data_IF_803893275059
#
_entry.id   IF_803893275059
#
_cell.length_a   1.000
_cell.length_b   1.000
_cell.length_c   1.000
_cell.angle_alpha   90.00
_cell.angle_beta   90.00
_cell.angle_gamma   90.00
#
_symmetry.space_group_name_H-M   'P 1'
#
loop_
_entity.id
_entity.type
_entity.pdbx_description
1 polymer ?
#
# COMPACT_ATOMS: atom_id res chain seq x y z
N UNK A 1 -15.11 -5.84 22.92
CA UNK A 1 -14.57 -6.35 21.47
C UNK A 1 -14.45 -5.44 20.63
N UNK A 2 -13.39 -4.94 19.85
CA UNK A 2 -12.77 -3.91 18.98
C UNK A 2 -13.05 -4.62 18.04
N UNK A 3 -14.17 -3.95 16.58
CA UNK A 3 -13.89 -4.90 15.68
C UNK A 3 -14.11 -4.04 14.40
N UNK A 4 -13.37 -3.73 13.53
CA UNK A 4 -13.56 -2.59 12.39
C UNK A 4 -13.72 -3.57 10.95
N UNK A 5 -14.25 -2.54 10.19
CA UNK A 5 -14.54 -3.32 8.97
C UNK A 5 -13.87 -2.37 8.00
N UNK A 6 -13.19 -2.83 7.01
CA UNK A 6 -11.99 -2.68 6.26
C UNK A 6 -12.24 -2.76 5.09
N UNK A 7 -12.69 -1.32 4.38
CA UNK A 7 -13.10 -0.93 3.09
C UNK A 7 -11.41 -0.59 2.15
N UNK A 8 -11.10 -1.46 2.37
CA UNK A 8 -9.93 -1.35 0.78
C UNK A 8 -9.57 -2.77 0.39
N UNK A 9 -8.19 -3.15 0.37
CA UNK A 9 -7.54 -4.17 0.04
C UNK A 9 -7.45 -5.02 0.87
N UNK A 10 -7.94 -6.65 0.83
CA UNK A 10 -8.15 -7.27 1.65
C UNK A 10 -6.91 -7.67 2.45
N UNK A 11 -5.97 -7.83 1.31
CA UNK A 11 -4.22 -8.15 1.35
C UNK A 11 -3.84 -7.51 3.16
N UNK A 12 -4.35 -5.68 2.96
CA UNK A 12 -3.66 -5.31 4.51
C UNK A 12 -4.11 -5.58 5.52
N UNK A 13 -4.74 -6.58 5.55
CA UNK A 13 -5.22 -7.03 6.42
C UNK A 13 -4.64 -7.93 7.93
N UNK A 14 -3.65 -8.43 6.72
CA UNK A 14 -2.46 -9.42 7.79
C UNK A 14 -1.54 -8.62 8.44
N UNK A 15 -1.49 -7.23 8.11
CA UNK A 15 -0.15 -6.19 8.33
C UNK A 15 -1.19 -5.53 9.36
N UNK A 16 -2.24 -4.90 9.49
CA UNK A 16 -3.14 -4.83 10.50
C UNK A 16 -3.24 -5.61 11.87
N UNK A 17 -3.30 -7.05 11.76
CA UNK A 17 -3.56 -7.84 12.75
C UNK A 17 -2.36 -8.07 13.19
N UNK A 18 -0.94 -8.43 12.53
CA UNK A 18 0.36 -8.31 13.40
C UNK A 18 0.59 -6.56 13.92
N UNK A 19 -0.02 -5.53 13.70
CA UNK A 19 0.29 -4.40 14.20
C UNK A 19 -0.64 -4.71 15.62
N UNK A 20 -1.62 -4.78 15.12
CA UNK A 20 -3.11 -5.02 16.55
C UNK A 20 -3.53 -6.16 16.84
N UNK A 21 -3.29 -7.21 17.09
CA UNK A 21 -3.82 -8.80 17.54
C UNK A 21 -4.27 -8.61 18.28
N UNK A 22 -5.30 -7.73 18.92
CA UNK A 22 -6.39 -8.15 19.97
C UNK A 22 -7.42 -7.82 19.48
N UNK A 23 -7.20 -6.73 18.07
CA UNK A 23 -8.74 -6.02 17.72
C UNK A 23 -8.85 -7.13 16.16
N UNK A 24 -10.44 -7.06 16.24
CA UNK A 24 -10.93 -7.84 14.85
C UNK A 24 -11.16 -6.91 13.37
N UNK A 25 -10.24 -7.69 12.57
CA UNK A 25 -10.37 -7.21 11.36
C UNK A 25 -11.33 -7.82 10.15
N UNK A 26 -12.65 -7.78 9.60
CA UNK A 26 -13.42 -8.17 8.78
C UNK A 26 -13.52 -6.95 7.52
N UNK A 27 -12.90 -8.12 6.52
CA UNK A 27 -13.21 -7.78 5.22
C UNK A 27 -14.57 -6.62 4.69
N UNK A 28 -14.53 -5.80 3.85
CA UNK A 28 -15.77 -5.41 3.12
C UNK A 28 -16.05 -5.95 1.93
N UNK A 29 -16.84 -6.52 1.12
CA UNK A 29 -16.87 -7.42 -0.32
C UNK A 29 -16.79 -5.86 -1.13
N UNK A 30 -16.35 -5.90 -2.04
CA UNK A 30 -16.73 -5.19 -3.40
C UNK A 30 -18.22 -4.90 -3.33
N UNK A 31 -18.56 -3.60 -3.84
CA UNK A 31 -19.83 -2.78 -3.90
C UNK A 31 -20.98 -3.24 -4.10
N UNK A 32 -21.21 -4.62 -5.11
CA UNK A 32 -22.14 -5.22 -5.32
C UNK A 32 -21.79 -6.84 -4.88
N UNK A 33 -20.86 -7.28 -4.20
CA UNK A 33 -20.39 -8.53 -4.12
C UNK A 33 -20.10 -9.48 -6.00
N UNK A 34 -20.55 -8.89 -6.78
CA UNK A 34 -20.14 -9.31 -7.66
C UNK A 34 -18.47 -8.35 -8.35
N UNK A 35 -17.83 -7.25 -8.05
CA UNK A 35 -16.98 -6.64 -8.38
C UNK A 35 -15.92 -7.27 -7.36
N UNK A 36 -14.61 -7.09 -7.82
CA UNK A 36 -13.86 -7.54 -7.15
C UNK A 36 -12.69 -6.01 -6.99
N UNK A 37 -13.71 -5.36 -6.85
CA UNK A 37 -12.74 -3.39 -6.80
C UNK A 37 -12.11 -3.49 -5.74
N UNK A 38 -12.10 -4.20 -4.49
CA UNK A 38 -11.30 -3.95 -3.37
C UNK A 38 -10.14 -5.17 -3.91
N UNK A 39 -10.17 -6.41 -4.72
CA UNK A 39 -8.91 -7.32 -5.17
C UNK A 39 -8.07 -6.73 -6.70
N UNK A 40 -6.71 -6.15 -6.04
CA UNK A 40 -6.14 -5.71 -7.63
C UNK A 40 -5.69 -6.79 -7.79
N UNK A 41 -5.82 -7.36 -8.95
CA UNK A 41 -4.83 -8.34 -9.37
C UNK A 41 -3.40 -8.33 -9.74
N UNK A 42 -2.92 -6.41 -10.00
CA UNK A 42 -1.77 -6.31 -10.21
C UNK A 42 -0.52 -6.56 -9.37
N UNK A 43 -1.35 -5.94 -7.66
CA UNK A 43 -0.66 -5.88 -6.57
C UNK A 43 0.02 -7.41 -6.22
N UNK A 44 -0.72 -8.30 -6.59
CA UNK A 44 -0.29 -10.05 -6.20
C UNK A 44 0.80 -10.44 -7.29
N UNK A 45 0.96 -9.81 -8.26
CA UNK A 45 2.02 -10.28 -9.09
C UNK A 45 3.36 -10.67 -8.65
N UNK A 46 3.81 -9.72 -7.34
CA UNK A 46 5.17 -10.00 -6.93
C UNK A 46 5.18 -11.19 -6.02
N UNK A 47 6.01 -12.01 -6.65
CA UNK A 47 5.89 -13.50 -5.41
C UNK A 47 7.49 -13.17 -5.08
N UNK A 48 7.10 -13.99 -3.98
CA UNK A 48 8.93 -14.04 -3.29
C UNK A 48 9.70 -14.57 -4.46
N UNK A 49 9.28 -15.46 -5.00
CA UNK A 49 10.30 -15.99 -6.22
C UNK A 49 10.69 -15.42 -7.07
N UNK A 50 9.93 -13.92 -7.34
CA UNK A 50 10.42 -13.21 -8.40
C UNK A 50 10.89 -12.38 -7.54
N UNK A 51 10.98 -11.71 -6.56
CA UNK A 51 11.75 -10.91 -5.61
C UNK A 51 12.90 -11.03 -5.53
N UNK A 52 13.07 -12.49 -5.19
CA UNK A 52 14.38 -12.87 -5.45
C UNK A 52 14.90 -13.08 -6.42
N UNK A 53 14.62 -13.15 -7.75
CA UNK A 53 15.20 -13.06 -8.99
C UNK A 53 15.44 -11.56 -9.10
N UNK A 54 14.58 -10.61 -8.60
CA UNK A 54 15.09 -9.06 -8.63
C UNK A 54 16.03 -8.75 -8.30
N UNK A 55 16.23 -9.64 -7.02
CA UNK A 55 17.60 -9.22 -6.06
C UNK A 55 18.93 -9.69 -6.57
N UNK A 56 18.33 -11.04 -7.25
CA UNK A 56 20.12 -12.03 -7.99
C UNK A 56 20.37 -10.95 -8.86
N UNK A 57 19.47 -10.73 -9.84
CA UNK A 57 19.67 -10.31 -10.98
C UNK A 57 19.94 -8.52 -11.17
N UNK A 58 19.37 -8.17 -9.86
CA UNK A 58 19.17 -6.58 -9.87
C UNK A 58 18.38 -6.31 -11.23
N UNK A 59 17.29 -6.64 -11.67
CA UNK A 59 16.32 -6.13 -12.55
C UNK A 59 14.79 -6.88 -12.18
N UNK A 60 13.72 -5.99 -13.05
CA UNK A 60 13.85 -5.16 -13.56
C UNK A 60 13.92 -3.99 -13.25
N UNK A 61 14.83 -2.68 -14.51
CA UNK A 61 15.05 -1.63 -14.44
C UNK A 61 13.72 -0.93 -15.21
N UNK A 62 13.53 0.22 -14.15
CA UNK A 62 12.64 1.57 -14.45
C UNK A 62 13.14 1.91 -15.35
N UNK A 63 13.16 2.21 -16.44
CA UNK A 63 14.13 3.35 -17.77
C UNK A 63 12.44 4.54 -18.01
N UNK A 64 12.69 5.91 -17.66
CA UNK A 64 11.99 6.56 -17.99
C UNK A 64 12.64 7.73 -18.91
N UNK A 65 11.69 8.52 -19.12
CA UNK A 65 12.39 9.79 -19.98
C UNK A 65 12.91 10.70 -19.17
N UNK A 66 14.43 12.13 -19.23
CA UNK A 66 14.55 12.65 -17.61
C UNK A 66 13.83 13.87 -17.45
N UNK A 67 13.24 14.29 -19.17
CA UNK A 67 12.35 15.86 -18.76
C UNK A 67 10.85 14.86 -17.87
N UNK A 68 10.50 14.01 -18.85
CA UNK A 68 9.34 13.49 -17.91
C UNK A 68 9.32 13.57 -16.34
N UNK A 69 10.49 12.87 -15.81
CA UNK A 69 11.11 12.22 -14.48
C UNK A 69 11.16 13.90 -13.85
N UNK A 70 11.60 14.69 -14.16
CA UNK A 70 12.09 15.99 -13.94
C UNK A 70 10.84 16.75 -13.58
N UNK A 71 9.61 16.44 -14.39
CA UNK A 71 8.44 17.29 -14.54
C UNK A 71 7.95 16.51 -13.54
N UNK A 72 7.83 15.06 -13.05
CA UNK A 72 6.91 14.50 -12.09
C UNK A 72 7.15 14.86 -10.54
N UNK A 73 9.12 14.79 -10.44
CA UNK A 73 9.25 15.22 -9.19
C UNK A 73 8.83 16.87 -8.69
N UNK A 74 8.35 17.84 -9.16
CA UNK A 74 7.98 19.10 -8.67
C UNK A 74 6.26 19.12 -8.15
N UNK A 75 5.46 18.49 -8.35
CA UNK A 75 4.26 18.34 -7.89
C UNK A 75 4.44 17.34 -6.50
N UNK A 76 5.14 15.85 -6.47
CA UNK A 76 5.76 15.39 -5.89
C UNK A 76 6.13 15.87 -4.27
N UNK A 77 7.38 17.31 -4.78
CA UNK A 77 8.06 17.94 -3.92
C UNK A 77 6.76 18.44 -3.00
N UNK A 78 5.85 19.33 -3.96
CA UNK A 78 5.20 20.24 -3.62
C UNK A 78 3.97 19.39 -2.15
N UNK A 79 3.62 18.38 -2.70
CA UNK A 79 2.69 17.77 -2.12
C UNK A 79 3.23 17.14 -0.50
N UNK A 80 4.56 16.95 -0.49
CA UNK A 80 5.35 16.70 0.54
C UNK A 80 5.41 18.21 1.32
N UNK A 81 6.09 19.13 0.56
CA UNK A 81 6.21 20.27 1.28
C UNK A 81 4.88 20.89 2.51
N UNK A 82 3.50 20.52 1.82
CA UNK A 82 2.20 20.59 2.13
C UNK A 82 2.10 19.95 3.37
N UNK A 83 2.60 18.71 3.46
CA UNK A 83 2.31 17.49 4.62
C UNK A 83 3.58 17.68 5.46
N UNK A 84 4.23 18.38 5.87
CA UNK A 84 5.15 18.88 6.80
C UNK A 84 4.41 18.74 7.62
N UNK A 85 3.16 19.70 8.03
CA UNK A 85 2.53 20.19 9.05
C UNK A 85 1.25 19.31 9.11
N UNK A 86 1.21 18.43 8.87
CA UNK A 86 0.30 17.08 9.42
C UNK A 86 0.76 16.77 11.18
N UNK A 87 -0.07 16.55 11.74
CA UNK A 87 0.46 16.32 13.10
C UNK A 87 0.08 14.86 12.89
N UNK A 88 1.54 14.14 13.10
CA UNK A 88 1.08 12.32 12.78
C UNK A 88 1.32 12.28 14.19
N UNK A 89 0.21 11.75 14.89
CA UNK A 89 -0.73 11.29 16.24
C UNK A 89 0.61 10.02 16.03
N UNK A 90 1.32 9.97 16.95
CA UNK A 90 2.59 9.15 17.52
C UNK A 90 1.91 8.16 18.60
N UNK A 91 0.82 7.67 18.40
CA UNK A 91 0.60 6.28 19.75
C UNK A 91 -0.35 5.44 18.56
N UNK A 92 -0.17 4.25 18.77
CA UNK A 92 0.65 3.60 19.67
C UNK A 92 1.21 2.06 19.44
N UNK A 93 2.54 2.34 19.67
CA UNK A 93 3.29 1.49 20.19
C UNK A 93 4.00 0.79 21.01
N UNK A 94 2.34 0.10 21.95
CA UNK A 94 2.65 -1.11 23.07
C UNK A 94 2.36 -1.85 22.35
#
# INVERSE_FOLDING_TARGET
DQKYLIATEPHIIHQMEKAAPHKEFIPVPGADGSCACNNCPFMELNTLEKLYLCLVNNGPQIVMPEDLRVAAVKPLERMLEMSKNIPVKKDDAA
#
